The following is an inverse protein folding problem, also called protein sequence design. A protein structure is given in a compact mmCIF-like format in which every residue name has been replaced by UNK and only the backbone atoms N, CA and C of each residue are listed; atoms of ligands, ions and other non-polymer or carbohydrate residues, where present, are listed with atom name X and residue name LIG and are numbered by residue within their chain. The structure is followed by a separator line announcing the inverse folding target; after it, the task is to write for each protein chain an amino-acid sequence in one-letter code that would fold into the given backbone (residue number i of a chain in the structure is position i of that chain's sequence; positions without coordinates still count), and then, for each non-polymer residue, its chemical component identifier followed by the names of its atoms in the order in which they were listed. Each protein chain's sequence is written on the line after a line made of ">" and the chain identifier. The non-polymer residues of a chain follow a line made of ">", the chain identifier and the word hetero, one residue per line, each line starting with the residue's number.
data_IF_642915702731
#
_entry.id   IF_642915702731
#
_cell.length_a   1.000
_cell.length_b   1.000
_cell.length_c   1.000
_cell.angle_alpha   90.00
_cell.angle_beta   90.00
_cell.angle_gamma   90.00
#
_symmetry.space_group_name_H-M   'P 1'
#
loop_
_entity.id
_entity.type
_entity.pdbx_description
1 polymer ?
#
# COMPACT_ATOMS: atom_id res chain seq x y z
N UNK A 1 14.33 -3.72 10.13
CA UNK A 1 14.17 -2.52 11.24
C UNK A 1 13.63 -1.59 10.86
N UNK A 2 12.66 -1.10 10.56
CA UNK A 2 11.79 0.36 10.99
C UNK A 2 12.71 1.64 11.42
N UNK A 3 12.93 2.80 11.00
CA UNK A 3 13.78 3.69 11.42
C UNK A 3 13.06 4.44 12.74
N UNK A 4 11.89 3.87 13.07
CA UNK A 4 10.89 4.41 14.15
C UNK A 4 10.76 3.32 15.13
N UNK A 5 11.55 2.22 15.09
CA UNK A 5 11.72 1.01 16.39
C UNK A 5 11.82 1.93 17.95
N UNK A 6 10.71 2.50 18.29
CA UNK A 6 10.86 2.67 19.74
C UNK A 6 10.84 1.19 20.10
N UNK A 7 11.79 0.86 21.27
CA UNK A 7 11.92 -0.80 21.80
C UNK A 7 10.45 -1.06 22.27
N UNK A 8 9.85 -2.21 22.00
CA UNK A 8 8.80 -2.63 22.03
C UNK A 8 8.65 -2.84 23.36
N UNK A 9 7.89 -2.76 24.28
CA UNK A 9 7.52 -2.53 25.83
C UNK A 9 7.84 -4.27 26.19
N UNK A 10 8.50 -4.78 27.25
CA UNK A 10 8.16 -6.49 27.67
C UNK A 10 7.27 -6.92 27.60
N UNK A 11 5.95 -5.69 28.38
CA UNK A 11 5.09 -6.28 28.42
C UNK A 11 4.29 -6.70 27.24
N UNK A 12 4.54 -5.71 26.25
CA UNK A 12 3.69 -6.42 24.60
C UNK A 12 4.41 -7.72 24.63
N UNK A 13 5.73 -8.12 24.43
CA UNK A 13 6.36 -9.06 23.95
C UNK A 13 5.49 -10.48 24.54
N UNK A 14 5.29 -10.38 26.40
CA UNK A 14 4.60 -11.00 26.74
C UNK A 14 3.64 -11.38 26.73
N UNK A 15 2.73 -10.63 26.27
CA UNK A 15 1.31 -10.79 26.18
C UNK A 15 1.47 -11.44 24.32
N UNK A 16 2.58 -10.57 23.44
CA UNK A 16 2.20 -11.85 22.17
C UNK A 16 2.69 -13.22 22.35
N UNK A 17 3.82 -13.52 23.03
CA UNK A 17 4.42 -14.60 23.20
C UNK A 17 2.93 -15.27 23.70
N UNK A 18 2.56 -14.78 24.64
CA UNK A 18 1.00 -15.88 25.56
C UNK A 18 -0.03 -16.40 24.42
N UNK A 19 0.07 -15.28 23.70
CA UNK A 19 -0.95 -15.11 22.07
C UNK A 19 -0.66 -16.10 21.21
N UNK A 20 0.91 -16.44 20.82
CA UNK A 20 0.81 -17.38 19.97
C UNK A 20 1.17 -18.34 20.77
N UNK A 21 1.34 -18.87 21.59
CA UNK A 21 1.77 -20.54 22.76
C UNK A 21 0.13 -20.87 22.49
N UNK A 22 -0.89 -20.21 22.71
CA UNK A 22 -2.10 -20.34 23.60
C UNK A 22 -3.05 -20.76 22.58
N UNK A 23 -2.65 -20.23 20.74
CA UNK A 23 -3.31 -20.01 19.74
C UNK A 23 -3.78 -21.54 19.42
N UNK A 24 -4.74 -22.15 18.62
CA UNK A 24 -4.88 -22.83 17.92
C UNK A 24 -4.50 -23.10 16.72
N UNK A 25 -4.57 -21.78 16.04
CA UNK A 25 -3.98 -21.17 15.00
C UNK A 25 -3.59 -19.86 14.59
N UNK A 26 -1.98 -19.47 13.96
CA UNK A 26 -2.10 -18.28 13.69
C UNK A 26 -2.76 -17.84 12.78
N UNK A 27 -3.04 -16.05 12.45
CA UNK A 27 -3.36 -15.84 10.92
C UNK A 27 -2.12 -15.48 10.54
N UNK A 28 -1.91 -15.39 9.70
CA UNK A 28 -0.89 -13.82 8.97
C UNK A 28 -1.01 -13.19 7.33
N UNK A 29 -0.85 -12.15 7.26
CA UNK A 29 -1.11 -11.61 5.86
C UNK A 29 -0.22 -12.20 4.96
N UNK A 30 1.34 -12.01 5.04
CA UNK A 30 2.91 -12.08 4.49
C UNK A 30 3.83 -13.68 4.86
N UNK A 31 3.96 -14.43 4.18
CA UNK A 31 5.48 -14.86 4.28
C UNK A 31 6.43 -14.36 5.21
N UNK A 32 6.68 -12.98 5.24
CA UNK A 32 7.43 -12.39 6.08
C UNK A 32 6.77 -12.35 7.39
N UNK A 33 5.46 -11.90 7.55
CA UNK A 33 4.91 -11.67 8.88
C UNK A 33 5.15 -13.77 9.67
N UNK A 34 5.13 -14.56 8.76
CA UNK A 34 5.16 -15.43 9.28
C UNK A 34 6.89 -16.10 9.76
N UNK A 35 7.72 -15.86 9.04
CA UNK A 35 8.85 -15.74 9.17
C UNK A 35 9.21 -15.15 10.36
N UNK A 36 8.48 -13.79 10.36
CA UNK A 36 8.78 -13.24 11.94
C UNK A 36 8.34 -13.94 13.26
N UNK A 37 7.25 -14.80 13.28
CA UNK A 37 6.24 -15.20 13.99
C UNK A 37 7.09 -16.55 14.41
N UNK A 38 8.21 -17.34 13.37
CA UNK A 38 8.71 -18.25 13.99
C UNK A 38 9.93 -18.29 14.79
N UNK A 39 10.55 -16.74 13.97
CA UNK A 39 11.81 -16.26 14.69
C UNK A 39 11.93 -15.79 15.79
N UNK A 40 10.70 -14.75 16.24
CA UNK A 40 10.86 -13.88 17.55
C UNK A 40 9.90 -14.59 18.17
N UNK A 41 9.06 -15.46 18.34
CA UNK A 41 8.05 -15.85 19.13
C UNK A 41 8.08 -17.51 19.04
N UNK A 42 8.96 -18.17 18.58
CA UNK A 42 9.22 -19.79 18.60
C UNK A 42 7.68 -20.44 18.15
N UNK A 43 7.03 -19.99 16.73
CA UNK A 43 5.55 -20.33 16.63
C UNK A 43 5.92 -21.61 16.04
N UNK A 44 5.18 -22.50 15.91
CA UNK A 44 5.13 -24.01 15.15
C UNK A 44 4.51 -23.60 13.79
N UNK A 45 5.25 -23.20 13.01
CA UNK A 45 5.16 -23.43 11.49
C UNK A 45 3.64 -24.09 10.80
N UNK A 46 3.18 -25.37 11.57
CA UNK A 46 2.47 -25.91 11.48
C UNK A 46 1.09 -25.16 11.91
N UNK A 47 0.77 -24.25 12.92
CA UNK A 47 0.10 -23.42 13.32
C UNK A 47 -0.66 -22.41 12.26
N UNK A 48 0.61 -22.04 11.41
CA UNK A 48 0.38 -20.54 10.76
C UNK A 48 -0.54 -21.05 9.48
N UNK A 49 -1.57 -19.93 9.05
CA UNK A 49 -2.24 -20.00 7.84
C UNK A 49 -1.93 -18.86 7.48
N UNK A 50 -1.60 -19.19 6.58
CA UNK A 50 -1.62 -17.74 5.75
C UNK A 50 -3.09 -17.15 4.89
N UNK A 51 -3.48 -15.84 4.94
CA UNK A 51 -4.85 -15.11 4.40
C UNK A 51 -4.48 -13.61 3.96
N UNK A 52 -4.36 -13.50 2.65
CA UNK A 52 -4.48 -12.56 2.44
C UNK A 52 -5.80 -11.08 2.84
N UNK A 53 -5.73 -10.03 3.50
CA UNK A 53 -6.88 -8.82 3.61
C UNK A 53 -7.57 -8.70 2.47
N UNK A 54 -8.74 -8.69 2.20
CA UNK A 54 -9.02 -7.67 1.04
C UNK A 54 -9.67 -6.18 1.04
N UNK A 55 -9.92 -6.03 -0.25
CA UNK A 55 -10.48 -4.44 -0.38
C UNK A 55 -12.31 -4.31 -0.74
N UNK A 56 -12.58 -3.56 -0.64
CA UNK A 56 -14.01 -3.33 -1.06
C UNK A 56 -13.87 -3.06 -2.59
N UNK A 57 -14.41 -4.27 -3.92
CA UNK A 57 -13.92 -4.26 -5.19
C UNK A 57 -15.40 -4.03 -5.94
N UNK A 58 -16.31 -3.81 -4.89
CA UNK A 58 -17.65 -3.19 -5.25
C UNK A 58 -17.76 -1.61 -5.41
N UNK A 59 -17.00 -0.91 -4.70
CA UNK A 59 -16.66 0.51 -4.26
C UNK A 59 -15.29 0.90 -4.78
N UNK A 60 -14.30 0.45 -5.21
CA UNK A 60 -12.73 0.57 -5.92
C UNK A 60 -13.19 -0.03 -7.11
N UNK A 61 -13.62 0.81 -8.40
CA UNK A 61 -13.72 0.28 -9.58
C UNK A 61 -13.39 1.24 -10.50
N UNK A 62 -12.88 0.82 -11.51
CA UNK A 62 -12.69 1.89 -12.68
C UNK A 62 -14.11 2.64 -13.06
N UNK A 63 -13.23 3.98 -13.20
CA UNK A 63 -14.48 4.75 -13.78
C UNK A 63 -14.17 4.82 -15.08
N UNK A 64 -15.42 5.15 -15.82
CA UNK A 64 -15.48 6.18 -16.96
C UNK A 64 -14.10 7.17 -17.23
N UNK A 65 -14.05 7.46 -18.26
CA UNK A 65 -13.41 8.53 -18.86
C UNK A 65 -14.22 9.99 -17.61
N UNK A 66 -15.44 9.70 -18.07
CA UNK A 66 -16.24 11.42 -17.33
C UNK A 66 -16.20 10.75 -15.90
N UNK A 67 -15.31 10.20 -15.16
CA UNK A 67 -15.26 10.25 -14.13
C UNK A 67 -14.27 10.67 -13.63
N UNK A 68 -13.20 10.49 -14.37
CA UNK A 68 -11.76 10.53 -14.21
C UNK A 68 -12.13 12.22 -14.79
N UNK A 69 -12.65 12.76 -15.51
CA UNK A 69 -12.87 14.41 -15.76
C UNK A 69 -13.39 14.75 -14.56
N UNK A 70 -14.46 14.23 -14.33
CA UNK A 70 -15.00 15.23 -12.82
C UNK A 70 -14.36 14.94 -12.01
N UNK A 71 -13.88 13.44 -11.44
CA UNK A 71 -12.19 13.53 -9.95
C UNK A 71 -11.34 14.56 -9.94
N UNK A 72 -11.19 15.19 -11.50
CA UNK A 72 -10.05 16.28 -12.20
C UNK A 72 -10.22 17.44 -11.91
N UNK A 73 -11.60 17.49 -11.92
CA UNK A 73 -12.28 19.35 -11.91
C UNK A 73 -12.86 19.11 -10.44
N UNK A 74 -13.39 18.56 -9.86
CA UNK A 74 -13.15 18.84 -8.25
C UNK A 74 -12.38 18.75 -7.35
N UNK A 75 -11.26 18.16 -8.18
CA UNK A 75 -9.56 18.27 -7.33
C UNK A 75 -8.93 19.61 -7.93
N UNK A 76 -9.54 20.38 -9.12
CA UNK A 76 -9.01 21.80 -9.46
C UNK A 76 -7.46 21.44 -10.49
N UNK A 77 -7.71 20.18 -10.87
CA UNK A 77 -6.61 19.96 -11.69
C UNK A 77 -6.64 19.93 -13.12
N UNK A 78 -5.96 20.12 -14.25
CA UNK A 78 -6.24 20.26 -15.61
C UNK A 78 -6.09 19.10 -16.05
N UNK A 79 -7.17 18.49 -16.90
CA UNK A 79 -7.37 17.49 -17.56
C UNK A 79 -5.95 16.98 -18.10
N UNK A 80 -5.06 17.55 -18.96
CA UNK A 80 -4.06 17.48 -19.51
C UNK A 80 -2.70 17.46 -18.67
N UNK A 81 -2.78 16.90 -17.03
CA UNK A 81 -1.67 17.10 -16.59
C UNK A 81 -1.75 15.77 -16.43
N UNK A 82 -0.46 15.18 -16.37
CA UNK A 82 -0.04 13.88 -15.61
C UNK A 82 -0.05 14.08 -14.29
N UNK A 83 -0.50 12.68 -13.27
CA UNK A 83 -1.33 12.99 -12.36
C UNK A 83 -0.81 11.85 -11.56
N UNK A 84 0.44 12.00 -10.34
CA UNK A 84 0.93 10.89 -9.11
C UNK A 84 -0.06 11.38 -7.99
N UNK A 85 -0.28 10.12 -7.57
CA UNK A 85 -0.75 10.41 -6.44
C UNK A 85 -0.40 9.18 -5.07
N UNK A 86 0.08 9.78 -4.06
CA UNK A 86 0.30 9.24 -2.64
C UNK A 86 -0.89 9.23 -1.66
N UNK A 87 -0.96 8.18 -1.48
CA UNK A 87 -2.61 7.86 -0.24
C UNK A 87 -1.63 6.77 0.84
N UNK A 88 -1.82 7.58 2.08
CA UNK A 88 -1.57 7.06 2.89
C UNK A 88 -1.49 7.33 4.92
N UNK A 89 -1.00 7.26 5.92
CA UNK A 89 -0.35 7.92 7.06
C UNK A 89 0.74 8.41 6.43
N UNK A 90 1.12 10.66 6.72
CA UNK A 90 2.00 10.85 6.62
C UNK A 90 3.05 10.73 7.63
N UNK A 91 3.66 9.42 7.53
CA UNK A 91 4.97 8.91 8.36
C UNK A 91 5.83 8.70 7.24
N UNK A 92 7.29 8.72 8.30
CA UNK A 92 8.45 8.72 7.16
C UNK A 92 8.50 7.22 6.87
N UNK A 93 8.17 6.03 7.14
CA UNK A 93 8.19 4.54 6.91
C UNK A 93 7.20 4.70 5.86
N UNK A 94 6.42 5.61 5.18
CA UNK A 94 5.63 5.34 4.66
C UNK A 94 6.08 5.95 3.09
N UNK A 95 7.07 6.60 3.57
CA UNK A 95 8.07 7.73 2.78
C UNK A 95 7.18 8.72 1.21
N UNK A 96 6.60 9.25 2.02
CA UNK A 96 6.15 10.66 1.32
C UNK A 96 7.31 11.43 0.73
N UNK A 97 8.45 11.53 1.50
CA UNK A 97 9.21 12.17 1.48
C UNK A 97 10.37 11.69 0.06
N UNK A 98 10.17 10.25 -0.46
CA UNK A 98 10.74 9.70 -1.83
C UNK A 98 9.99 10.06 -2.62
N UNK A 99 8.59 10.54 -2.86
CA UNK A 99 7.74 11.19 -3.87
C UNK A 99 8.06 12.27 -4.05
N UNK A 100 8.06 13.00 -2.96
CA UNK A 100 8.47 14.61 -3.26
C UNK A 100 9.92 15.12 -3.92
N UNK A 101 11.17 14.01 -3.62
CA UNK A 101 12.19 14.47 -3.73
C UNK A 101 12.08 13.73 -5.73
N UNK A 102 11.85 12.86 -5.62
CA UNK A 102 11.49 12.14 -7.24
C UNK A 102 10.47 13.17 -8.09
N UNK A 103 9.66 14.01 -7.26
CA UNK A 103 8.49 15.08 -8.18
C UNK A 103 9.75 15.96 -8.70
N UNK A 104 10.61 16.30 -7.11
CA UNK A 104 12.35 17.33 -7.60
C UNK A 104 12.83 16.85 -9.44
N UNK A 105 13.15 15.74 -8.62
CA UNK A 105 14.28 14.99 -9.83
C UNK A 105 13.65 15.21 -11.37
N UNK A 106 12.37 15.23 -11.36
CA UNK A 106 11.65 14.73 -12.97
C UNK A 106 11.48 15.97 -13.38
N UNK A 107 11.01 17.33 -12.28
CA UNK A 107 11.31 18.78 -12.66
C UNK A 107 12.44 19.13 -13.17
N UNK A 108 13.49 18.96 -12.78
CA UNK A 108 14.75 19.31 -12.39
C UNK A 108 15.09 18.77 -14.34
N UNK A 109 14.64 17.51 -14.39
CA UNK A 109 14.88 16.93 -15.97
C UNK A 109 13.96 17.73 -16.67
N UNK A 110 12.90 18.11 -16.57
CA UNK A 110 11.98 18.85 -17.21
C UNK A 110 11.05 19.58 -16.76
N UNK A 111 11.28 21.22 -16.53
CA UNK A 111 10.70 21.99 -16.02
C UNK A 111 9.37 22.55 -16.37
N UNK A 112 8.92 21.97 -17.98
CA UNK A 112 7.80 22.04 -18.68
C UNK A 112 6.93 21.11 -18.38
N UNK A 113 7.46 19.72 -17.77
CA UNK A 113 6.70 18.50 -17.31
C UNK A 113 5.17 19.45 -16.93
N UNK A 114 4.00 18.78 -17.62
CA UNK A 114 3.07 19.05 -16.77
C UNK A 114 2.71 18.09 -15.56
N UNK A 115 3.37 17.87 -14.61
CA UNK A 115 3.14 17.09 -13.19
C UNK A 115 1.91 18.05 -12.47
N UNK A 116 1.50 17.16 -11.61
CA UNK A 116 1.04 17.06 -10.11
C UNK A 116 0.94 16.40 -9.20
N UNK A 117 1.08 16.16 -7.97
CA UNK A 117 1.21 15.24 -7.55
C UNK A 117 0.53 15.46 -6.13
N UNK A 118 -0.66 14.55 -5.77
CA UNK A 118 -1.73 14.76 -4.83
C UNK A 118 -1.05 13.79 -3.74
N UNK A 119 -0.98 14.19 -2.39
CA UNK A 119 -0.42 13.85 -1.75
C UNK A 119 -1.69 13.80 -0.21
N UNK A 120 -2.56 12.18 -0.38
CA UNK A 120 -3.38 12.29 0.45
C UNK A 120 -3.66 11.35 1.42
N UNK A 121 -3.26 12.04 3.07
CA UNK A 121 -3.74 11.56 4.37
C UNK A 121 -3.33 12.20 5.39
N UNK A 122 -3.35 11.95 6.69
CA UNK A 122 -3.30 12.81 8.11
C UNK A 122 -2.02 12.00 8.53
N UNK A 123 -1.04 12.96 9.28
CA UNK A 123 -0.53 12.84 10.64
C UNK A 123 -1.05 12.09 11.36
N UNK A 124 -0.13 11.15 11.97
CA UNK A 124 -0.50 10.41 12.73
C UNK A 124 0.45 10.79 14.25
N UNK A 125 -0.24 11.15 15.11
CA UNK A 125 0.67 12.01 16.26
C UNK A 125 0.84 13.18 16.40
N UNK A 126 1.50 13.80 16.68
CA UNK A 126 1.48 15.47 16.91
C UNK A 126 1.99 15.84 15.60
N UNK A 127 1.04 16.94 15.13
CA UNK A 127 0.94 17.72 14.00
C UNK A 127 2.58 17.74 13.39
N UNK A 128 3.00 17.70 13.56
CA UNK A 128 4.73 17.83 13.18
C UNK A 128 5.38 17.17 11.66
N UNK A 129 4.50 16.47 11.16
CA UNK A 129 5.08 15.45 10.03
C UNK A 129 4.48 16.35 8.60
N UNK A 130 3.53 16.81 8.91
CA UNK A 130 2.26 17.24 7.89
C UNK A 130 3.60 18.51 7.83
N UNK A 131 3.88 19.59 8.47
CA UNK A 131 4.27 20.38 8.36
C UNK A 131 5.60 20.22 7.84
N UNK A 132 6.61 19.14 8.26
CA UNK A 132 7.85 19.25 7.48
C UNK A 132 7.76 18.72 6.34
N UNK A 133 6.76 18.18 5.52
CA UNK A 133 6.51 17.52 4.54
C UNK A 133 6.20 18.83 3.35
N UNK A 134 5.41 19.92 3.94
CA UNK A 134 5.04 21.56 3.69
C UNK A 134 6.37 21.78 3.43
N UNK A 135 7.22 21.60 4.18
CA UNK A 135 8.70 22.73 4.52
C UNK A 135 9.59 21.46 3.62
N UNK A 136 9.31 20.77 2.92
CA UNK A 136 10.02 20.16 2.09
C UNK A 136 9.66 20.43 0.72
N UNK A 137 8.52 20.66 0.46
CA UNK A 137 8.11 21.20 -0.67
C UNK A 137 8.09 22.60 -1.28
N UNK A 138 8.29 23.59 -0.21
CA UNK A 138 8.73 24.52 0.02
C UNK A 138 10.22 24.81 -0.22
N UNK A 139 11.18 24.42 0.44
CA UNK A 139 12.50 24.26 -0.29
C UNK A 139 12.79 23.41 -1.17
N UNK A 140 12.20 22.49 -1.88
CA UNK A 140 12.54 22.35 -3.12
C UNK A 140 11.92 22.87 -4.28
N UNK A 141 10.95 23.97 -3.80
CA UNK A 141 10.10 25.01 -4.85
C UNK A 141 9.00 24.15 -6.03
N UNK A 142 8.63 23.54 -5.03
CA UNK A 142 7.38 22.26 -5.77
C UNK A 142 5.81 22.90 -5.42
N UNK A 143 5.73 23.64 -4.67
CA UNK A 143 4.38 24.40 -4.20
C UNK A 143 3.40 23.92 -5.41
N UNK A 144 3.49 24.85 -6.89
CA UNK A 144 3.33 24.43 -7.81
C UNK A 144 2.55 23.48 -8.56
N UNK A 145 3.23 21.89 -7.71
CA UNK A 145 3.28 20.94 -8.50
C UNK A 145 2.71 19.56 -7.38
N UNK A 146 3.22 20.01 -5.99
CA UNK A 146 2.66 18.83 -4.84
C UNK A 146 1.42 19.67 -4.67
N UNK A 147 0.42 19.17 -3.84
CA UNK A 147 -0.73 19.45 -2.97
C UNK A 147 -1.16 18.60 -1.84
N UNK A 148 -1.41 18.78 -0.95
CA UNK A 148 -1.42 17.69 -0.03
C UNK A 148 -3.14 18.13 0.77
N UNK A 149 -3.56 16.58 0.30
CA UNK A 149 -5.33 16.77 0.64
C UNK A 149 -5.47 16.24 2.24
N UNK A 150 -6.52 16.47 2.38
CA UNK A 150 -6.66 16.10 4.15
C UNK A 150 -6.80 14.47 3.96
N UNK A 151 -7.16 13.44 5.17
CA UNK A 151 -7.51 12.27 4.58
C UNK A 151 -8.97 12.01 4.40
N UNK A 152 -9.28 11.12 3.79
CA UNK A 152 -10.56 11.10 3.08
C UNK A 152 -11.43 9.41 3.45
N UNK A 153 -12.50 9.67 3.60
CA UNK A 153 -13.42 8.45 3.76
C UNK A 153 -13.24 7.68 2.48
N UNK A 154 -13.09 6.28 2.34
CA UNK A 154 -13.05 5.38 1.07
C UNK A 154 -13.90 5.74 -0.30
N UNK A 155 -15.04 6.41 0.21
CA UNK A 155 -15.79 6.74 -1.04
C UNK A 155 -15.55 8.01 -1.69
N UNK A 156 -14.72 8.46 -1.10
CA UNK A 156 -13.99 9.77 -1.75
C UNK A 156 -12.49 9.67 -2.24
N UNK A 157 -12.04 8.34 -1.49
CA UNK A 157 -10.44 8.18 -2.25
C UNK A 157 -11.09 7.44 -3.39
N UNK A 158 -11.60 6.98 -3.81
CA UNK A 158 -12.09 5.97 -4.90
C UNK A 158 -11.56 7.17 -6.28
N UNK A 159 -12.40 8.50 -5.98
CA UNK A 159 -11.80 9.73 -6.97
C UNK A 159 -10.59 10.08 -7.10
N UNK A 160 -9.84 9.96 -5.80
CA UNK A 160 -8.64 9.93 -6.19
C UNK A 160 -7.84 9.13 -7.15
N UNK A 161 -8.13 8.24 -6.84
CA UNK A 161 -7.40 6.91 -7.46
C UNK A 161 -7.57 7.14 -9.28
N UNK A 162 -9.07 7.59 -9.31
CA UNK A 162 -9.54 7.78 -10.58
C UNK A 162 -8.92 8.76 -11.25
N UNK A 163 -8.51 9.98 -10.34
CA UNK A 163 -7.95 11.00 -11.04
C UNK A 163 -6.78 11.11 -11.38
N UNK A 164 -6.07 10.23 -11.06
CA UNK A 164 -4.51 9.75 -11.03
C UNK A 164 -3.88 9.07 -12.04
N UNK A 165 -3.18 9.48 -12.77
CA UNK A 165 -2.35 8.41 -13.79
C UNK A 165 -1.79 7.18 -13.23
N UNK A 166 -1.10 7.15 -11.73
CA UNK A 166 -0.27 6.35 -10.86
C UNK A 166 -0.79 6.57 -9.96
N UNK A 167 -0.83 5.53 -8.90
CA UNK A 167 -0.14 5.90 -7.28
C UNK A 167 1.07 5.56 -6.63
N UNK A 168 1.84 6.15 -6.29
CA UNK A 168 3.30 6.01 -5.88
C UNK A 168 3.48 5.39 -3.87
N UNK A 169 3.86 3.88 -4.00
CA UNK A 169 3.63 3.61 -2.78
C UNK A 169 5.25 3.21 -2.12
N UNK A 170 5.81 3.84 -2.04
CA UNK A 170 7.16 4.33 -1.30
C UNK A 170 7.42 3.78 -0.10
N UNK A 171 7.25 3.35 0.63
CA UNK A 171 6.89 2.42 1.80
C UNK A 171 8.30 1.89 2.20
N UNK A 172 9.39 2.30 2.90
CA UNK A 172 10.06 1.54 3.87
C UNK A 172 9.47 0.09 4.54
N UNK A 173 8.38 0.12 4.77
CA UNK A 173 7.70 -0.98 5.68
C UNK A 173 6.35 -0.71 5.07
N UNK A 174 5.39 -2.51 4.73
CA UNK A 174 4.40 -2.59 4.44
C UNK A 174 4.18 -3.78 4.22
N UNK A 175 3.23 -3.99 5.62
CA UNK A 175 3.06 -5.16 5.97
C UNK A 175 1.62 -5.74 4.67
N UNK A 176 1.10 -5.25 3.70
CA UNK A 176 0.42 -5.99 2.91
C UNK A 176 0.05 -4.91 1.70
N UNK A 177 -0.04 -3.85 1.97
CA UNK A 177 -0.77 -2.73 0.66
C UNK A 177 -1.98 -2.88 0.45
N UNK A 178 -3.28 -2.27 1.42
CA UNK A 178 -4.62 -2.56 0.90
C UNK A 178 -4.41 -1.08 -0.03
N UNK A 179 -4.03 0.43 0.36
CA UNK A 179 -4.07 1.78 -0.86
C UNK A 179 -3.47 0.59 -1.97
N UNK A 180 -2.93 -0.11 -1.98
CA UNK A 180 -2.15 -0.43 -3.45
C UNK A 180 -3.13 -1.39 -4.13
N UNK A 181 -4.32 -2.11 -3.38
CA UNK A 181 -5.07 -2.98 -4.55
C UNK A 181 -6.04 -1.91 -4.59
N UNK A 182 -6.45 -0.91 -3.55
CA UNK A 182 -7.35 0.28 -3.78
C UNK A 182 -7.43 1.08 -5.21
N UNK A 183 -6.17 1.46 -5.43
CA UNK A 183 -5.42 1.85 -6.40
C UNK A 183 -5.85 1.20 -7.45
N UNK A 184 -5.41 -0.13 -7.60
CA UNK A 184 -5.42 -1.50 -9.15
C UNK A 184 -6.83 -1.89 -8.91
N UNK A 185 -7.88 -1.94 -7.73
CA UNK A 185 -8.97 -1.94 -8.31
C UNK A 185 -9.77 -0.71 -8.82
N UNK A 186 -9.10 0.17 -8.67
CA UNK A 186 -9.65 2.06 -8.91
C UNK A 186 -9.27 1.69 -10.71
N UNK A 187 -8.36 0.74 -10.94
CA UNK A 187 -8.04 1.16 -12.85
C UNK A 187 -6.46 2.21 -12.52
N UNK A 188 -6.04 2.28 -11.27
CA UNK A 188 -4.72 3.14 -11.45
C UNK A 188 -3.41 2.14 -11.49
N UNK A 189 -2.62 2.22 -11.93
CA UNK A 189 -1.72 1.59 -11.84
C UNK A 189 -0.39 1.67 -11.07
N UNK A 190 -0.09 1.01 -10.20
CA UNK A 190 0.67 1.30 -9.21
C UNK A 190 2.31 1.76 -9.40
N UNK A 191 3.23 2.44 -8.73
CA UNK A 191 4.87 2.04 -8.61
C UNK A 191 5.13 1.87 -6.92
N UNK A 192 5.57 1.12 -6.75
CA UNK A 192 5.46 0.23 -5.29
C UNK A 192 7.41 0.35 -4.95
N UNK A 193 7.54 0.29 -3.77
CA UNK A 193 8.93 -0.05 -3.31
C UNK A 193 8.99 -1.94 -3.33
N UNK A 194 9.94 -2.47 -3.66
CA UNK A 194 9.91 -4.27 -3.13
C UNK A 194 10.02 -4.31 -1.78
N UNK A 195 9.26 -4.11 -1.30
CA UNK A 195 9.11 -4.36 0.61
C UNK A 195 8.19 -5.42 0.93
N UNK A 196 8.02 -5.97 1.91
CA UNK A 196 6.72 -6.24 2.77
C UNK A 196 6.36 -7.17 1.53
N UNK A 197 4.85 -6.98 1.98
CA UNK A 197 3.56 -7.58 1.38
C UNK A 197 3.38 -6.72 -0.27
N UNK A 198 4.30 -5.84 -0.49
CA UNK A 198 4.15 -5.26 -2.07
C UNK A 198 3.90 -5.99 -3.32
N UNK A 199 5.27 -6.80 -3.28
CA UNK A 199 5.36 -8.14 -3.89
C UNK A 199 4.54 -9.03 -4.14
N UNK A 200 3.43 -8.95 -3.23
CA UNK A 200 2.01 -10.24 -3.48
C UNK A 200 1.11 -9.02 -4.07
N UNK A 201 0.93 -7.70 -4.07
CA UNK A 201 -0.27 -7.28 -4.18
C UNK A 201 0.14 -6.29 -6.18
N UNK A 202 1.67 -6.08 -5.96
CA UNK A 202 2.27 -6.06 -7.46
C UNK A 202 2.58 -6.93 -8.41
N UNK A 203 2.32 -7.34 -9.53
CA UNK A 203 2.84 -8.20 -10.09
C UNK A 203 3.96 -7.46 -11.32
N UNK A 204 5.35 -7.14 -10.89
CA UNK A 204 6.09 -6.33 -11.12
C UNK A 204 6.38 -6.36 -12.94
N UNK A 205 6.31 -4.94 -14.12
CA UNK A 205 5.88 -5.24 -15.03
C UNK A 205 4.66 -5.36 -16.03
N UNK A 206 3.65 -6.17 -15.15
CA UNK A 206 2.40 -6.12 -15.31
C UNK A 206 1.26 -5.50 -14.81
N UNK A 207 1.16 -4.96 -13.51
CA UNK A 207 -0.18 -4.61 -12.73
C UNK A 207 0.67 -3.19 -12.27
N UNK A 208 2.11 -3.34 -12.30
CA UNK A 208 3.05 -1.74 -12.15
C UNK A 208 4.13 -2.08 -12.16
N UNK A 209 4.89 -1.29 -11.54
CA UNK A 209 6.50 -1.25 -11.69
C UNK A 209 7.54 -1.51 -9.94
N UNK A 210 7.84 -2.27 -8.99
CA UNK A 210 8.57 -2.60 -8.33
C UNK A 210 9.81 -1.85 -8.37
N UNK A 211 10.55 -1.09 -7.58
CA UNK A 211 11.40 -0.12 -7.73
C UNK A 211 12.14 -0.65 -6.04
N UNK A 212 13.46 -0.96 -6.32
CA UNK A 212 14.57 -1.61 -5.29
C UNK A 212 14.74 -0.31 -4.66
N UNK A 213 14.68 -0.21 -3.24
CA UNK A 213 15.27 1.09 -2.50
C UNK A 213 14.72 2.07 -2.81
N UNK A 214 15.15 2.82 -2.15
CA UNK A 214 14.06 4.41 -1.91
C UNK A 214 14.89 5.83 -2.70
N UNK A 215 16.00 5.30 -3.61
CA UNK A 215 16.82 6.53 -4.30
C UNK A 215 15.68 7.03 -5.16
N UNK A 216 15.55 8.66 -4.74
CA UNK A 216 14.94 9.68 -5.42
C UNK A 216 15.24 9.29 -7.16
N UNK A 217 16.87 9.56 -7.43
CA UNK A 217 16.08 9.26 -8.91
C UNK A 217 16.13 7.80 -9.77
N UNK A 218 15.77 6.90 -9.13
CA UNK A 218 15.01 5.70 -9.35
C UNK A 218 13.60 5.84 -9.59
N UNK A 219 12.97 6.26 -8.31
CA UNK A 219 11.70 6.36 -8.32
C UNK A 219 11.10 7.90 -9.77
N UNK A 220 12.62 8.51 -9.65
CA UNK A 220 11.68 9.82 -10.83
C UNK A 220 12.06 8.65 -12.47
N UNK A 221 13.21 7.68 -12.63
CA UNK A 221 13.25 7.49 -13.42
C UNK A 221 11.70 6.38 -13.99
N UNK A 222 11.25 5.02 -12.92
CA UNK A 222 9.99 4.42 -12.60
C UNK A 222 8.88 5.00 -13.46
N UNK A 223 8.57 6.59 -12.18
CA UNK A 223 7.65 7.63 -12.90
C UNK A 223 7.60 7.78 -14.62
N UNK A 224 8.79 8.69 -14.67
CA UNK A 224 8.68 9.06 -15.74
C UNK A 224 8.45 7.77 -16.73
N UNK A 225 9.41 6.64 -17.18
CA UNK A 225 9.08 5.55 -17.66
C UNK A 225 7.64 5.31 -17.93
N UNK A 226 6.65 5.09 -16.66
CA UNK A 226 5.41 5.02 -16.87
C UNK A 226 4.30 6.27 -17.24
N UNK A 227 4.75 7.75 -16.68
CA UNK A 227 4.06 8.65 -17.61
C UNK A 227 4.16 8.91 -19.26
N UNK A 228 5.26 8.81 -19.31
CA UNK A 228 5.61 8.93 -21.11
C UNK A 228 5.23 7.59 -21.81
N UNK A 229 4.84 6.89 -21.47
CA UNK A 229 4.49 5.48 -22.12
C UNK A 229 2.59 5.09 -22.18
N UNK A 230 2.19 5.35 -22.38
CA UNK A 230 0.83 5.77 -21.99
C UNK A 230 -0.01 4.46 -22.94
N UNK A 231 0.63 3.53 -23.55
CA UNK A 231 0.43 2.19 -23.95
C UNK A 231 0.52 0.95 -22.88
N UNK A 232 1.44 1.29 -22.34
CA UNK A 232 2.17 0.66 -21.08
C UNK A 232 1.66 1.15 -20.08
N UNK A 233 1.25 2.03 -19.66
CA UNK A 233 0.16 2.32 -18.77
C UNK A 233 -1.03 1.81 -18.15
N UNK A 234 -1.65 1.85 -19.74
CA UNK A 234 -2.81 1.27 -20.20
C UNK A 234 -3.23 0.07 -19.44
N UNK A 235 -2.21 -0.64 -20.51
CA UNK A 235 -2.20 -2.15 -20.34
C UNK A 235 -1.86 -3.04 -18.96
N UNK A 236 -1.06 -2.05 -18.13
CA UNK A 236 -0.95 -2.35 -16.84
C UNK A 236 -1.99 -2.02 -15.83
N UNK A 237 -2.84 -0.79 -15.92
CA UNK A 237 -4.22 -0.56 -15.54
C UNK A 237 -5.45 -1.58 -15.56
N UNK A 238 -5.10 -2.67 -17.06
CA UNK A 238 -6.02 -3.08 -17.26
C UNK A 238 -5.79 -4.69 -16.65
N UNK A 239 -4.76 -4.84 -16.21
CA UNK A 239 -3.80 -6.10 -15.97
C UNK A 239 -4.11 -5.87 -14.24
N UNK A 240 -4.17 -5.03 -13.64
CA UNK A 240 -4.07 -4.48 -12.03
C UNK A 240 -5.23 -4.39 -11.64
N UNK A 241 -6.30 -4.01 -12.13
CA UNK A 241 -8.37 -4.50 -12.13
C UNK A 241 -8.60 -5.57 -12.43
N UNK A 242 -7.66 -6.87 -12.98
CA UNK A 242 -8.05 -8.08 -13.24
C UNK A 242 -7.01 -8.95 -11.76
N UNK A 243 -5.51 -8.56 -11.17
CA UNK A 243 -5.25 -8.90 -10.14
C UNK A 243 -6.10 -8.16 -9.26
N UNK A 244 -6.64 -7.31 -8.86
CA UNK A 244 -6.83 -6.51 -7.45
C UNK A 244 -7.80 -7.07 -7.51
N UNK A 245 -9.03 -8.30 -8.39
CA UNK A 245 -10.22 -8.89 -8.27
C UNK A 245 -10.15 -10.29 -6.88
N UNK A 246 -8.93 -10.31 -6.95
CA UNK A 246 -8.97 -11.90 -6.21
C UNK A 246 -8.58 -10.90 -4.33
N UNK A 247 -8.21 -10.13 -4.59
CA UNK A 247 -8.13 -9.69 -3.08
C UNK A 247 -9.58 -8.75 -2.64
N UNK A 248 -10.91 -9.53 -2.29
CA UNK A 248 -11.88 -8.78 -2.20
C UNK A 248 -12.13 -9.13 -0.53
N UNK A 249 -12.85 -8.69 -0.07
CA UNK A 249 -13.40 -9.18 1.56
C UNK A 249 -14.25 -10.40 1.35
N UNK A 250 -14.71 -10.94 0.59
CA UNK A 250 -15.57 -11.74 0.15
C UNK A 250 -14.27 -13.38 0.20
N UNK A 251 -13.11 -13.10 -0.66
CA UNK A 251 -11.88 -14.02 -1.12
C UNK A 251 -11.57 -13.83 0.70
N UNK A 252 -11.57 -13.23 1.82
CA UNK A 252 -10.41 -13.12 2.73
C UNK A 252 -11.57 -13.78 3.79
N UNK A 253 -13.31 -13.35 3.83
CA UNK A 253 -13.92 -14.05 4.65
C UNK A 253 -14.06 -15.46 4.18
N UNK A 254 -14.05 -16.03 3.18
CA UNK A 254 -13.99 -17.54 3.12
C UNK A 254 -12.90 -18.55 3.45
N UNK A 255 -11.50 -17.37 2.89
CA UNK A 255 -10.27 -18.39 3.70
C UNK A 255 -10.59 -18.74 5.28
N UNK A 256 -11.21 -17.58 5.60
CA UNK A 256 -11.49 -17.39 7.56
C UNK A 256 -11.91 -18.72 7.34
N UNK A 257 -13.19 -18.75 7.02
CA UNK A 257 -14.30 -19.58 7.74
C UNK A 257 -13.37 -21.15 7.46
N UNK A 258 -12.66 -21.57 6.43
CA UNK A 258 -12.01 -22.62 6.47
C UNK A 258 -11.30 -22.41 7.57
N UNK A 259 -10.04 -21.63 8.00
CA UNK A 259 -9.44 -21.98 8.94
C UNK A 259 -9.80 -21.59 9.92
N UNK A 260 -11.13 -21.19 10.78
CA UNK A 260 -12.25 -21.75 11.60
C UNK A 260 -12.38 -23.13 11.53
N UNK A 261 -13.04 -23.63 10.61
CA UNK A 261 -13.29 -25.06 10.34
C UNK A 261 -11.71 -26.16 10.59
N UNK A 262 -11.10 -25.26 10.62
CA UNK A 262 -9.66 -26.35 10.65
C UNK A 262 -9.45 -26.44 12.09
N UNK A 263 -9.43 -25.18 12.93
CA UNK A 263 -9.49 -25.21 14.05
C UNK A 263 -10.38 -26.20 15.31
N UNK A 264 -11.73 -25.56 14.52
CA UNK A 264 -12.82 -26.47 15.26
C UNK A 264 -12.01 -28.31 15.43
N UNK A 265 -12.07 -28.80 13.81
CA UNK A 265 -11.95 -30.02 13.85
C UNK A 265 -10.39 -30.45 14.40
N UNK A 266 -9.19 -29.89 14.49
CA UNK A 266 -8.21 -29.97 15.59
C UNK A 266 -8.92 -30.13 17.10
N UNK A 267 -9.77 -29.54 17.22
CA UNK A 267 -10.13 -29.38 18.95
C UNK A 267 -11.19 -30.70 19.49
N UNK A 268 -11.77 -31.37 17.94
CA UNK A 268 -13.16 -32.13 18.37
C UNK A 268 -12.01 -33.71 18.40
N UNK A 269 -10.95 -33.68 18.16
CA UNK A 269 -9.96 -35.32 17.78
C UNK A 269 -9.05 -34.94 19.58
N UNK A 270 -9.80 -35.95 20.33
CA UNK A 270 -9.36 -36.33 21.78
C UNK A 270 -7.90 -36.74 21.80
N UNK A 271 -7.11 -35.96 22.60
CA UNK A 271 -5.93 -36.00 22.73
C UNK A 271 -5.82 -37.63 23.17
N UNK A 272 -5.88 -38.38 23.06
CA UNK A 272 -5.86 -40.25 23.46
C UNK A 272 -4.91 -39.82 24.89
N UNK A 273 -5.38 -40.94 25.51
CA UNK A 273 -4.81 -40.92 27.26
C UNK A 273 -3.02 -41.10 26.73
N UNK A 274 -2.58 -39.67 27.93
CA UNK A 274 -1.56 -39.37 27.68
C UNK A 274 -1.33 -40.65 29.04
N UNK A 275 -0.69 -41.52 28.67
CA UNK A 275 0.13 -42.75 29.45
C UNK A 275 1.02 -42.22 30.01
N UNK A 276 1.00 -42.56 31.45
CA UNK A 276 1.74 -41.65 32.49
C UNK A 276 3.11 -42.80 32.84
#
# INVERSE_FOLDING_TARGET
>A
RSLTDTPESEARRICEQQLVDNANLLVVNTLEESNDLVHHYDAQPAKIRMMTPGTDTELFTPGTERNTERARRELGIPLCAKVVAFVGRLQEFKGPQVLIRATERLVARDPNRNLKVLICGGASGAGAALENYIGLVHELGLEHRVRFLDPRPPEELVEIYRAADIVAAPSYNESFGLVVIEAQASGTPVIAARVGGLPIVVVDGETGILVDGHDPDDWADAIARMLDDDAMRLAMAEQAVTHAAQFSWQSSAAALVEIYREALADVSTPSGPRVG
#
